data_IF_138654345752
#
_entry.id   IF_138654345752
#
_cell.length_a   1.000
_cell.length_b   1.000
_cell.length_c   1.000
_cell.angle_alpha   90.00
_cell.angle_beta   90.00
_cell.angle_gamma   90.00
#
_symmetry.space_group_name_H-M   'P 1'
#
loop_
_entity.id
_entity.type
_entity.pdbx_description
1 polymer ?
#
# COMPACT_ATOMS: atom_id res chain seq x y z
N UNK A 1 -40.56 6.90 15.30
CA UNK A 1 -40.11 8.00 15.45
C UNK A 1 -39.71 8.53 13.97
N UNK A 2 -40.45 9.62 13.38
CA UNK A 2 -40.12 9.85 12.08
C UNK A 2 -39.43 11.23 12.24
N UNK A 3 -38.28 11.02 12.13
CA UNK A 3 -37.26 12.44 11.92
C UNK A 3 -37.60 12.74 10.17
N UNK A 4 -37.88 14.06 10.19
CA UNK A 4 -38.11 14.60 8.65
C UNK A 4 -36.26 14.36 8.24
N UNK A 5 -36.23 14.05 6.95
CA UNK A 5 -34.66 13.88 6.37
C UNK A 5 -34.35 14.95 5.83
N UNK A 6 -35.26 16.13 6.17
CA UNK A 6 -34.46 17.77 5.46
C UNK A 6 -34.11 18.68 7.26
N UNK A 7 -34.40 18.24 8.19
CA UNK A 7 -34.23 18.21 9.40
C UNK A 7 -33.02 17.58 9.98
N UNK A 8 -32.10 18.76 10.48
CA UNK A 8 -31.01 18.09 11.53
C UNK A 8 -31.42 17.82 13.26
N UNK A 9 -32.61 17.60 13.39
CA UNK A 9 -33.48 17.50 14.79
C UNK A 9 -33.37 16.41 15.48
N UNK A 10 -32.25 16.00 16.12
CA UNK A 10 -32.54 14.66 16.42
C UNK A 10 -31.00 14.05 15.94
N UNK A 11 -30.53 14.77 14.44
CA UNK A 11 -28.98 14.04 13.68
C UNK A 11 -27.89 14.72 13.72
N UNK A 12 -27.85 15.45 14.39
CA UNK A 12 -26.10 16.30 15.02
C UNK A 12 -25.16 15.26 15.04
N UNK A 13 -23.94 15.67 14.17
CA UNK A 13 -23.06 14.70 14.06
C UNK A 13 -23.39 12.77 13.57
N UNK A 14 -24.59 12.70 12.96
CA UNK A 14 -24.93 11.26 12.05
C UNK A 14 -23.63 11.53 11.43
N UNK A 15 -22.89 9.68 10.72
CA UNK A 15 -22.25 9.76 9.81
C UNK A 15 -22.62 10.38 8.10
N UNK A 16 -22.27 10.31 6.89
CA UNK A 16 -21.98 10.46 6.05
C UNK A 16 -22.47 9.61 5.26
N UNK A 17 -23.97 9.95 4.55
CA UNK A 17 -24.81 8.18 4.03
C UNK A 17 -25.27 9.24 2.24
N UNK A 18 -24.51 8.82 1.12
CA UNK A 18 -25.41 9.06 -0.22
C UNK A 18 -26.59 9.00 -0.47
N UNK A 19 -27.66 8.89 0.56
CA UNK A 19 -28.72 8.67 0.23
C UNK A 19 -29.41 10.06 0.76
N UNK A 20 -29.04 10.76 1.53
CA UNK A 20 -29.57 12.00 2.31
C UNK A 20 -29.74 12.83 1.28
N UNK A 21 -30.67 13.86 1.31
CA UNK A 21 -30.51 14.68 -0.05
C UNK A 21 -29.52 15.88 1.25
N UNK A 22 -29.18 16.09 2.29
CA UNK A 22 -28.73 16.85 3.15
C UNK A 22 -28.06 16.33 4.44
N UNK A 23 -27.73 17.16 5.37
CA UNK A 23 -26.49 16.03 6.34
C UNK A 23 -25.82 17.14 7.28
N UNK A 24 -25.85 16.45 8.95
CA UNK A 24 -25.43 16.97 10.09
C UNK A 24 -24.71 16.75 10.29
N UNK A 25 -23.90 16.33 9.62
CA UNK A 25 -22.18 15.66 10.04
C UNK A 25 -21.39 17.02 10.44
N UNK A 26 -20.47 16.97 11.00
CA UNK A 26 -19.54 18.28 11.52
C UNK A 26 -18.99 19.04 10.05
N UNK A 27 -18.96 18.18 9.73
CA UNK A 27 -18.29 18.80 8.11
C UNK A 27 -18.87 19.28 7.25
N UNK A 28 -20.25 19.13 7.20
CA UNK A 28 -21.46 19.17 6.20
C UNK A 28 -21.22 20.83 5.66
N UNK A 29 -20.63 21.92 6.41
CA UNK A 29 -20.10 23.33 5.92
C UNK A 29 -19.14 23.61 5.08
N UNK A 30 -18.01 22.67 5.49
CA UNK A 30 -17.15 22.13 4.49
C UNK A 30 -17.34 21.67 2.82
N UNK A 31 -18.23 20.79 3.21
CA UNK A 31 -18.51 19.59 1.81
C UNK A 31 -19.81 20.58 1.13
N UNK A 32 -20.80 21.53 1.64
CA UNK A 32 -21.49 22.53 1.45
C UNK A 32 -22.87 21.80 1.20
N UNK A 33 -23.15 20.53 2.36
CA UNK A 33 -24.51 19.61 2.01
C UNK A 33 -24.91 19.69 3.25
N UNK A 34 -24.79 20.74 4.47
CA UNK A 34 -25.74 20.78 5.47
C UNK A 34 -27.19 20.71 5.19
N UNK A 35 -27.81 20.15 6.02
CA UNK A 35 -29.45 20.81 5.95
C UNK A 35 -29.78 22.04 6.51
N UNK A 36 -30.74 22.86 6.31
CA UNK A 36 -30.90 24.20 6.36
C UNK A 36 -31.47 24.58 7.39
N UNK A 37 -31.92 23.79 8.31
CA UNK A 37 -31.70 24.13 10.34
C UNK A 37 -30.45 23.44 10.87
N UNK A 38 -29.24 23.06 10.53
CA UNK A 38 -28.12 22.60 10.90
C UNK A 38 -27.77 23.83 11.96
N UNK A 39 -27.73 25.09 11.42
CA UNK A 39 -26.99 25.93 12.71
C UNK A 39 -28.33 26.33 13.93
N UNK A 40 -29.52 25.93 14.10
CA UNK A 40 -30.27 25.93 14.68
C UNK A 40 -30.61 24.92 15.52
N UNK A 41 -29.84 23.41 14.90
CA UNK A 41 -30.73 22.40 16.13
C UNK A 41 -28.66 22.03 16.55
N UNK A 42 -27.64 22.21 15.65
CA UNK A 42 -26.34 21.73 15.95
C UNK A 42 -25.57 22.85 15.97
N UNK A 43 -25.71 24.08 16.40
CA UNK A 43 -24.79 25.28 16.45
C UNK A 43 -25.06 26.18 17.88
N UNK A 44 -25.92 25.37 19.01
CA UNK A 44 -25.85 26.14 20.38
C UNK A 44 -25.48 25.01 21.64
N UNK A 45 -23.75 25.18 21.16
CA UNK A 45 -23.00 24.43 21.91
C UNK A 45 -21.51 24.66 21.95
N UNK A 46 -21.33 26.03 23.55
CA UNK A 46 -20.42 26.95 23.45
C UNK A 46 -19.32 26.13 24.27
N UNK A 47 -19.45 25.14 23.26
CA UNK A 47 -17.55 24.48 24.01
C UNK A 47 -16.74 25.35 23.57
N UNK A 48 -15.75 25.70 24.76
CA UNK A 48 -14.81 27.16 24.79
C UNK A 48 -14.28 26.32 23.95
N UNK A 49 -13.84 26.74 22.77
CA UNK A 49 -12.18 26.76 21.88
C UNK A 49 -10.96 26.57 22.66
N UNK A 50 -10.36 25.04 23.00
CA UNK A 50 -9.50 25.31 23.63
C UNK A 50 -8.43 25.80 22.16
N UNK A 51 -7.86 27.19 22.92
CA UNK A 51 -6.78 27.15 21.86
C UNK A 51 -5.90 25.93 21.80
N UNK A 52 -6.22 24.79 20.77
CA UNK A 52 -5.18 24.03 20.07
C UNK A 52 -4.79 24.76 19.21
N UNK A 53 -3.74 25.22 19.08
CA UNK A 53 -2.85 25.44 18.35
C UNK A 53 -2.36 24.44 17.29
N UNK A 54 -3.12 24.84 15.90
CA UNK A 54 -2.81 23.57 14.95
C UNK A 54 -1.54 23.54 15.19
N UNK A 55 -0.66 23.28 16.04
CA UNK A 55 0.61 22.65 15.47
C UNK A 55 0.56 21.35 14.77
N UNK A 56 0.23 21.56 13.49
CA UNK A 56 0.63 20.84 12.28
C UNK A 56 1.63 21.64 11.69
N UNK A 57 2.08 21.60 11.17
CA UNK A 57 3.31 22.88 10.41
C UNK A 57 2.58 22.29 9.00
N UNK A 58 2.32 23.62 8.22
CA UNK A 58 1.75 23.45 6.95
C UNK A 58 3.36 23.60 6.26
N UNK A 59 3.57 22.60 5.46
CA UNK A 59 4.91 22.96 5.13
C UNK A 59 5.25 23.99 3.99
N UNK A 60 5.78 24.49 3.87
CA UNK A 60 5.85 25.59 2.40
C UNK A 60 6.52 24.80 1.20
N UNK A 61 5.64 25.31 0.07
CA UNK A 61 6.01 24.37 -0.99
C UNK A 61 7.26 24.73 -1.55
N UNK A 62 8.44 23.52 -1.44
CA UNK A 62 9.47 22.80 -1.80
C UNK A 62 9.30 22.02 -2.87
N UNK A 63 9.86 22.49 -4.12
CA UNK A 63 9.79 21.84 -5.35
C UNK A 63 11.27 21.25 -5.07
N UNK A 64 11.04 19.64 -5.20
CA UNK A 64 12.29 19.25 -4.64
C UNK A 64 12.20 17.37 -5.70
N UNK A 65 13.05 17.69 -7.27
CA UNK A 65 13.59 16.49 -7.94
C UNK A 65 13.45 15.34 -7.05
N UNK A 66 13.10 14.41 -6.95
CA UNK A 66 13.32 12.99 -6.25
C UNK A 66 13.81 12.71 -7.53
N UNK A 67 15.46 12.19 -7.10
CA UNK A 67 16.42 11.65 -8.29
C UNK A 67 15.78 10.17 -8.82
N UNK A 68 14.95 10.19 -9.64
CA UNK A 68 14.87 9.13 -10.38
C UNK A 68 14.22 9.03 -12.48
N UNK A 69 15.40 9.81 -12.34
CA UNK A 69 16.02 9.44 -14.16
C UNK A 69 16.84 8.39 -13.98
N UNK A 70 15.95 6.92 -13.91
CA UNK A 70 17.14 6.01 -14.55
C UNK A 70 15.51 5.35 -15.72
N UNK A 71 15.95 5.10 -16.85
CA UNK A 71 15.07 5.05 -17.70
C UNK A 71 14.53 3.51 -17.75
N UNK A 72 13.50 3.40 -17.68
CA UNK A 72 12.63 2.43 -18.11
C UNK A 72 12.94 2.05 -19.63
N UNK A 73 14.20 1.16 -19.74
CA UNK A 73 14.73 1.01 -21.02
C UNK A 73 13.12 -0.54 -21.16
N UNK A 74 12.07 0.73 -21.90
CA UNK A 74 11.16 -0.27 -22.48
C UNK A 74 10.06 0.90 -23.25
N UNK A 75 11.00 1.14 -24.12
CA UNK A 75 10.12 1.79 -25.26
C UNK A 75 9.07 3.12 -24.64
N UNK A 76 9.12 4.01 -23.80
CA UNK A 76 8.03 4.65 -23.67
C UNK A 76 8.87 5.39 -22.32
N UNK A 77 9.16 7.09 -22.49
CA UNK A 77 9.44 7.83 -21.51
C UNK A 77 7.91 8.29 -20.67
N UNK A 78 7.91 7.30 -19.48
CA UNK A 78 7.11 8.07 -18.62
C UNK A 78 7.42 7.91 -17.08
N UNK A 79 7.04 8.80 -16.64
CA UNK A 79 6.76 9.49 -15.30
C UNK A 79 6.91 8.83 -13.97
N UNK A 80 7.70 8.12 -13.26
CA UNK A 80 7.39 7.16 -12.11
C UNK A 80 6.90 7.81 -11.01
N UNK A 81 6.19 7.04 -10.40
CA UNK A 81 5.39 7.34 -8.93
C UNK A 81 5.47 8.18 -8.30
N UNK A 82 4.68 9.23 -8.28
CA UNK A 82 4.63 10.54 -7.45
C UNK A 82 3.90 10.10 -5.93
N UNK A 83 5.27 10.36 -4.87
CA UNK A 83 5.05 10.18 -3.39
C UNK A 83 4.97 11.64 -2.68
N UNK A 84 3.79 11.47 -1.92
CA UNK A 84 4.06 12.40 -1.00
C UNK A 84 5.57 12.87 -0.18
N UNK A 85 6.17 13.77 -0.09
CA UNK A 85 6.77 14.25 1.09
C UNK A 85 6.20 14.17 2.33
N UNK A 86 6.05 13.01 2.80
CA UNK A 86 5.97 12.55 4.61
C UNK A 86 6.59 13.94 5.66
N UNK A 87 7.03 13.65 6.59
CA UNK A 87 7.35 13.86 8.17
C UNK A 87 8.39 12.88 8.87
N UNK A 88 9.38 13.46 9.25
CA UNK A 88 10.53 12.84 9.91
C UNK A 88 9.93 12.26 11.46
N UNK A 89 9.97 10.79 11.61
CA UNK A 89 9.95 10.62 12.81
C UNK A 89 10.91 10.71 13.59
N UNK A 90 10.28 11.15 15.05
CA UNK A 90 11.47 11.11 16.03
C UNK A 90 11.60 10.27 16.78
N UNK A 91 12.87 10.29 17.21
CA UNK A 91 13.09 8.99 18.31
C UNK A 91 12.63 9.26 19.61
N UNK A 92 11.59 8.41 20.23
CA UNK A 92 11.23 9.31 21.26
C UNK A 92 10.38 7.82 22.07
N UNK A 93 10.41 7.28 23.36
CA UNK A 93 10.23 6.52 23.87
C UNK A 93 9.01 5.64 24.23
N UNK A 94 8.61 4.62 23.93
CA UNK A 94 6.93 4.00 24.57
C UNK A 94 6.88 4.81 25.41
N UNK A 95 5.64 5.31 25.37
CA UNK A 95 4.66 5.43 25.98
C UNK A 95 3.06 4.49 25.33
N UNK A 96 2.65 4.24 26.47
CA UNK A 96 1.18 3.25 26.30
C UNK A 96 0.35 4.15 26.08
N UNK A 97 -0.19 5.16 24.93
CA UNK A 97 -1.17 5.40 23.99
C UNK A 97 -2.30 4.87 24.21
N UNK A 98 -3.28 5.31 25.21
CA UNK A 98 -4.94 4.64 25.08
C UNK A 98 -5.27 5.26 23.92
N UNK A 99 -5.94 4.23 23.04
CA UNK A 99 -6.45 4.48 22.11
C UNK A 99 -7.33 5.65 21.53
N UNK A 100 -6.40 6.90 20.99
CA UNK A 100 -7.05 8.00 21.02
C UNK A 100 -7.91 7.61 19.26
N UNK A 101 -8.69 7.97 18.77
CA UNK A 101 -9.23 7.63 17.86
C UNK A 101 -8.75 8.06 17.02
N UNK A 102 -8.36 7.29 16.01
CA UNK A 102 -7.40 7.17 14.31
C UNK A 102 -7.58 8.59 14.21
N UNK A 103 -6.79 9.52 14.06
CA UNK A 103 -6.44 11.39 13.37
C UNK A 103 -7.15 10.64 12.20
N UNK A 104 -8.02 11.73 11.70
CA UNK A 104 -8.57 11.33 9.94
C UNK A 104 -7.45 11.86 9.65
N UNK A 105 -7.02 11.08 8.30
CA UNK A 105 -5.80 11.36 7.36
C UNK A 105 -4.48 11.85 7.57
N UNK A 106 -3.84 10.46 8.07
CA UNK A 106 -2.14 10.22 7.29
C UNK A 106 -2.69 10.54 6.11
N UNK A 107 -1.75 11.70 5.31
CA UNK A 107 -1.94 11.88 4.04
C UNK A 107 -1.28 10.19 2.76
N UNK A 108 -2.31 9.91 2.40
CA UNK A 108 -1.58 8.95 1.87
C UNK A 108 -0.35 8.61 0.94
N UNK A 109 0.52 7.67 1.10
CA UNK A 109 2.18 7.45 0.37
C UNK A 109 2.11 8.23 -1.00
N UNK A 110 0.91 7.74 -2.03
CA UNK A 110 1.40 7.57 -3.42
C UNK A 110 -0.12 8.83 -3.62
N UNK A 111 0.92 9.98 -4.10
CA UNK A 111 -0.62 10.55 -4.33
C UNK A 111 -1.22 10.76 -6.03
N UNK A 112 -0.49 9.76 -6.62
CA UNK A 112 -0.33 9.21 -7.85
C UNK A 112 0.41 8.22 -8.53
N UNK A 113 0.16 7.22 -9.27
CA UNK A 113 0.36 6.05 -9.99
C UNK A 113 0.17 5.90 -11.37
N UNK A 114 1.04 5.76 -12.33
CA UNK A 114 0.50 6.03 -13.43
C UNK A 114 -0.27 4.08 -13.51
N UNK A 115 -1.17 3.85 -13.38
CA UNK A 115 -2.05 2.61 -13.41
C UNK A 115 -1.60 1.67 -15.31
N UNK A 116 -1.87 2.56 -15.34
CA UNK A 116 -1.17 1.53 -17.15
C UNK A 116 -0.10 0.75 -17.41
N UNK A 117 0.68 1.37 -16.67
CA UNK A 117 1.77 0.54 -16.05
C UNK A 117 1.84 -0.80 -15.73
N UNK A 118 0.46 -1.02 -15.11
CA UNK A 118 -0.02 -2.14 -14.74
C UNK A 118 -0.75 -3.27 -15.46
N UNK A 119 -0.54 -2.87 -16.77
CA UNK A 119 -1.33 -3.63 -18.12
C UNK A 119 -0.53 -3.95 -18.93
N UNK A 120 1.39 -3.53 -18.49
CA UNK A 120 2.73 -4.28 -19.15
C UNK A 120 2.32 -5.54 -18.52
N UNK A 121 2.85 -6.48 -19.55
CA UNK A 121 2.99 -7.71 -19.19
C UNK A 121 3.93 -8.32 -17.98
N UNK A 122 4.72 -8.01 -17.59
CA UNK A 122 5.28 -8.17 -16.59
C UNK A 122 4.52 -7.39 -15.07
N UNK A 123 4.46 -6.29 -15.03
CA UNK A 123 3.66 -6.02 -14.09
C UNK A 123 2.40 -6.78 -13.85
N UNK A 124 1.60 -6.79 -15.22
CA UNK A 124 0.10 -7.35 -14.97
C UNK A 124 0.32 -8.99 -14.29
N UNK A 125 1.69 -9.89 -14.81
CA UNK A 125 2.22 -11.06 -14.13
C UNK A 125 2.41 -11.19 -12.55
N UNK A 126 2.56 -9.79 -12.49
CA UNK A 126 3.79 -10.09 -10.93
C UNK A 126 2.31 -9.64 -10.19
N UNK A 127 1.12 -8.41 -10.33
CA UNK A 127 0.12 -8.57 -9.47
C UNK A 127 -1.12 -9.34 -9.65
N UNK A 128 -1.09 -10.28 -10.71
CA UNK A 128 -1.86 -12.03 -10.23
C UNK A 128 -0.84 -12.65 -9.34
N UNK A 129 0.37 -12.64 -9.21
CA UNK A 129 1.35 -13.77 -8.54
C UNK A 129 0.55 -13.07 -6.63
N UNK A 130 0.33 -11.83 -6.52
CA UNK A 130 -0.20 -10.58 -5.56
C UNK A 130 -1.51 -11.55 -4.74
N UNK A 131 -1.96 -11.47 -5.61
CA UNK A 131 -3.72 -12.04 -4.91
C UNK A 131 -3.90 -13.67 -4.51
N UNK A 132 -2.81 -14.78 -4.86
CA UNK A 132 -3.05 -15.82 -4.16
C UNK A 132 -2.33 -15.42 -2.80
N UNK A 133 -1.68 -14.37 -2.06
CA UNK A 133 -0.71 -14.41 -1.15
C UNK A 133 -1.86 -13.84 -0.20
N UNK A 134 -3.07 -13.38 -0.18
CA UNK A 134 -4.29 -12.78 0.83
C UNK A 134 -4.72 -14.16 1.76
N UNK A 135 -3.69 -14.27 2.94
CA UNK A 135 -3.91 -14.69 3.97
C UNK A 135 -4.53 -15.75 4.34
N UNK A 136 -4.33 -16.84 4.61
CA UNK A 136 -4.37 -17.90 5.93
C UNK A 136 -3.32 -18.55 6.17
N UNK A 137 -2.36 -17.69 7.40
CA UNK A 137 -1.35 -18.25 8.24
C UNK A 137 -2.26 -19.77 8.62
N UNK A 138 -1.30 -20.73 8.79
CA UNK A 138 -1.62 -21.77 9.10
C UNK A 138 -2.24 -23.03 9.22
N UNK A 139 -2.49 -23.47 7.13
CA UNK A 139 -2.70 -24.02 6.68
C UNK A 139 -1.41 -24.89 5.69
N UNK A 140 -0.97 -25.90 5.61
CA UNK A 140 0.03 -25.87 4.59
C UNK A 140 -0.52 -25.95 3.14
N UNK A 141 0.13 -24.92 2.82
CA UNK A 141 0.08 -24.23 1.08
C UNK A 141 -0.03 -25.12 0.22
N UNK A 142 -0.92 -25.72 -0.31
CA UNK A 142 -0.99 -26.46 -1.54
C UNK A 142 -0.96 -25.69 -2.47
N UNK A 143 0.16 -25.39 -3.25
CA UNK A 143 0.43 -25.01 -4.63
C UNK A 143 -0.65 -25.47 -5.73
N UNK A 144 -1.57 -24.97 -6.23
CA UNK A 144 -2.65 -25.23 -7.45
C UNK A 144 -1.71 -24.98 -8.88
N UNK A 145 -2.31 -25.50 -9.19
CA UNK A 145 -2.10 -25.72 -10.76
C UNK A 145 -2.06 -24.51 -12.07
N UNK A 146 -3.07 -23.32 -11.25
CA UNK A 146 -2.83 -22.33 -11.85
C UNK A 146 -1.61 -21.16 -11.07
N UNK A 147 -2.03 -21.26 -9.63
CA UNK A 147 -0.50 -20.73 -8.99
C UNK A 147 1.40 -20.67 -9.94
N UNK A 148 0.99 -22.28 -10.31
CA UNK A 148 2.12 -22.48 -10.69
C UNK A 148 2.41 -22.26 -12.46
N UNK A 149 1.41 -22.06 -13.24
CA UNK A 149 0.82 -21.38 -14.50
C UNK A 149 1.50 -19.88 -14.47
N UNK A 150 0.66 -18.88 -13.25
CA UNK A 150 1.42 -17.97 -12.81
C UNK A 150 2.85 -17.60 -12.75
N UNK A 151 3.22 -18.27 -11.55
CA UNK A 151 4.91 -18.22 -11.14
C UNK A 151 5.55 -18.37 -12.82
N UNK A 152 4.97 -19.55 -13.29
CA UNK A 152 6.25 -19.72 -14.80
C UNK A 152 5.84 -18.53 -15.67
N UNK A 153 4.63 -17.93 -16.38
CA UNK A 153 4.29 -16.62 -16.51
C UNK A 153 4.89 -15.63 -16.16
N UNK A 154 5.12 -15.58 -15.36
CA UNK A 154 6.01 -14.08 -14.29
C UNK A 154 7.35 -14.14 -14.77
N UNK A 155 8.37 -15.44 -14.42
CA UNK A 155 9.65 -15.67 -15.08
C UNK A 155 9.36 -15.75 -16.46
N UNK A 156 8.84 -15.87 -17.39
CA UNK A 156 9.13 -15.76 -18.73
C UNK A 156 9.16 -14.35 -19.06
N UNK A 157 7.80 -13.49 -18.51
CA UNK A 157 7.89 -12.05 -18.69
C UNK A 157 8.90 -11.38 -18.23
N UNK A 158 10.01 -11.84 -16.71
CA UNK A 158 10.75 -10.79 -16.39
C UNK A 158 11.98 -11.17 -17.39
N UNK A 159 12.15 -12.62 -17.69
CA UNK A 159 13.26 -13.17 -18.81
C UNK A 159 13.35 -12.24 -19.71
N UNK A 160 12.22 -11.47 -20.58
CA UNK A 160 12.29 -10.45 -21.85
C UNK A 160 12.79 -9.29 -21.61
N UNK A 161 12.83 -9.41 -20.47
CA UNK A 161 13.24 -7.80 -19.98
C UNK A 161 15.01 -7.66 -20.41
N UNK A 162 15.32 -6.09 -20.82
CA UNK A 162 16.94 -6.37 -21.14
C UNK A 162 17.65 -6.45 -19.64
N UNK A 163 17.29 -6.58 -18.50
CA UNK A 163 17.81 -6.18 -17.63
C UNK A 163 18.26 -7.78 -16.86
N UNK A 164 17.07 -8.97 -16.95
CA UNK A 164 17.63 -9.65 -17.15
C UNK A 164 18.47 -10.63 -18.03
N UNK A 165 17.90 -10.36 -18.70
CA UNK A 165 19.03 -10.75 -20.14
C UNK A 165 20.95 -10.34 -19.40
N UNK A 166 20.49 -8.83 -19.31
CA UNK A 166 22.49 -8.59 -18.92
C UNK A 166 22.47 -8.98 -17.72
N UNK A 167 21.63 -9.81 -16.68
CA UNK A 167 22.11 -10.52 -15.50
C UNK A 167 22.12 -11.62 -15.78
N UNK A 168 22.09 -12.85 -17.03
CA UNK A 168 22.30 -13.78 -17.32
C UNK A 168 23.19 -13.77 -17.92
N UNK A 169 23.56 -13.00 -19.04
CA UNK A 169 25.24 -13.29 -19.41
C UNK A 169 25.62 -12.90 -18.97
N UNK A 170 25.56 -11.88 -17.49
CA UNK A 170 26.60 -11.75 -16.56
C UNK A 170 27.64 -12.83 -15.55
N UNK A 171 26.33 -13.80 -15.48
CA UNK A 171 26.24 -15.25 -14.87
C UNK A 171 26.97 -15.78 -15.40
N UNK A 172 26.77 -15.99 -17.02
CA UNK A 172 26.79 -16.98 -17.66
C UNK A 172 28.59 -17.06 -18.13
N UNK A 173 28.78 -15.38 -18.01
CA UNK A 173 30.18 -14.90 -18.28
C UNK A 173 31.09 -15.03 -16.78
N UNK A 174 30.73 -15.13 -15.72
CA UNK A 174 30.97 -15.73 -14.46
C UNK A 174 31.32 -17.29 -14.64
N UNK A 175 30.62 -18.36 -15.26
CA UNK A 175 30.75 -19.54 -15.19
C UNK A 175 29.56 -19.87 -14.13
N UNK A 176 28.49 -19.35 -13.77
CA UNK A 176 27.63 -19.84 -12.93
C UNK A 176 26.33 -20.89 -13.62
N UNK A 177 26.16 -19.91 -14.39
CA UNK A 177 25.12 -20.96 -15.97
C UNK A 177 25.44 -21.32 -17.15
N UNK A 178 24.99 -22.51 -17.10
CA UNK A 178 25.39 -23.04 -19.04
C UNK A 178 24.45 -22.43 -20.09
N UNK A 179 23.16 -22.59 -19.81
CA UNK A 179 21.80 -22.19 -20.34
C UNK A 179 20.96 -21.17 -19.39
N UNK A 180 20.43 -20.73 -20.59
CA UNK A 180 19.14 -19.77 -19.82
C UNK A 180 17.98 -20.90 -18.75
N UNK A 181 17.30 -21.84 -19.48
CA UNK A 181 16.73 -22.80 -18.55
C UNK A 181 17.03 -23.50 -17.63
N UNK A 182 18.33 -23.39 -17.58
CA UNK A 182 19.19 -23.51 -16.10
C UNK A 182 18.88 -22.55 -14.99
N UNK A 183 19.31 -21.44 -15.47
CA UNK A 183 18.80 -20.02 -14.74
C UNK A 183 17.58 -19.88 -14.51
N UNK A 184 16.58 -20.35 -15.18
CA UNK A 184 15.30 -19.79 -15.36
C UNK A 184 14.32 -20.81 -13.89
N UNK A 185 14.61 -22.33 -13.88
CA UNK A 185 15.03 -23.02 -13.13
C UNK A 185 15.37 -23.25 -11.75
N UNK A 186 16.73 -22.90 -11.85
CA UNK A 186 16.87 -21.69 -10.00
C UNK A 186 16.26 -20.60 -9.80
N UNK A 187 15.74 -19.66 -10.47
CA UNK A 187 14.89 -18.78 -10.17
C UNK A 187 14.30 -18.81 -9.69
N UNK A 188 12.99 -20.26 -10.38
CA UNK A 188 11.72 -20.67 -9.88
C UNK A 188 12.32 -21.26 -8.37
N UNK A 189 13.28 -21.65 -7.97
CA UNK A 189 13.70 -22.71 -6.91
C UNK A 189 13.61 -21.35 -5.94
N UNK A 190 14.70 -20.42 -6.33
CA UNK A 190 14.75 -19.47 -5.40
C UNK A 190 13.93 -18.51 -4.75
N UNK A 191 13.16 -17.99 -5.56
CA UNK A 191 11.80 -17.35 -5.07
C UNK A 191 10.64 -18.23 -5.11
N UNK A 192 10.11 -19.11 -5.43
CA UNK A 192 9.14 -20.31 -5.42
C UNK A 192 9.02 -21.60 -4.89
N UNK A 193 10.21 -21.45 -4.56
CA UNK A 193 10.48 -22.94 -3.68
C UNK A 193 9.98 -23.14 -2.35
N UNK A 194 9.17 -23.86 -1.64
CA UNK A 194 9.13 -24.17 -0.69
C UNK A 194 9.82 -24.16 0.47
N UNK A 195 10.40 -23.50 1.41
CA UNK A 195 10.98 -23.72 2.40
C UNK A 195 10.66 -23.79 4.07
N UNK A 196 11.02 -24.49 4.96
CA UNK A 196 10.70 -24.78 6.14
C UNK A 196 11.63 -23.97 6.73
N UNK A 197 10.97 -23.39 8.06
CA UNK A 197 11.96 -22.04 8.47
C UNK A 197 12.22 -22.48 9.77
N UNK A 198 11.24 -23.81 10.42
CA UNK A 198 11.50 -23.87 11.83
C UNK A 198 10.24 -25.17 11.73
N UNK A 199 9.89 -26.06 12.50
CA UNK A 199 9.16 -27.16 13.12
C UNK A 199 8.38 -27.65 11.88
N UNK A 200 9.11 -28.03 10.84
CA UNK A 200 8.57 -28.77 9.64
C UNK A 200 7.10 -28.31 8.90
N UNK A 201 6.91 -27.05 8.87
CA UNK A 201 6.02 -27.01 8.09
C UNK A 201 6.53 -26.02 6.68
N UNK A 202 6.30 -26.49 5.56
CA UNK A 202 6.71 -25.46 4.22
C UNK A 202 6.10 -24.99 3.84
N UNK A 203 6.00 -23.54 4.56
CA UNK A 203 4.89 -22.80 4.64
C UNK A 203 5.28 -21.32 4.17
N UNK A 204 6.48 -21.10 3.41
CA UNK A 204 6.75 -19.67 2.90
C UNK A 204 8.13 -19.99 1.63
N UNK A 205 7.61 -19.36 0.89
CA UNK A 205 8.88 -19.01 -0.14
C UNK A 205 9.22 -17.47 -0.21
N UNK A 206 10.58 -17.29 -0.98
CA UNK A 206 11.50 -16.40 -1.08
C UNK A 206 10.73 -14.55 -1.91
N UNK A 207 9.53 -15.44 -2.35
CA UNK A 207 8.47 -14.46 -2.97
C UNK A 207 7.94 -14.06 -2.29
N UNK A 208 7.03 -14.49 -1.18
CA UNK A 208 6.38 -14.10 -0.25
C UNK A 208 7.00 -13.04 0.66
N UNK A 209 7.87 -13.65 1.18
CA UNK A 209 9.01 -13.11 1.96
C UNK A 209 9.47 -11.91 1.58
N UNK A 210 9.64 -10.95 0.16
CA UNK A 210 10.10 -10.10 -0.20
C UNK A 210 9.14 -9.05 -0.88
N UNK A 211 7.93 -9.80 -1.52
CA UNK A 211 6.78 -9.28 -2.48
C UNK A 211 5.83 -9.09 -1.53
N UNK A 212 5.38 -10.21 -1.25
CA UNK A 212 3.74 -10.44 -0.75
C UNK A 212 3.64 -9.26 0.73
N UNK A 213 4.68 -10.25 1.83
CA UNK A 213 4.30 -9.19 3.01
C UNK A 213 3.84 -10.60 3.85
N UNK A 214 4.98 -10.94 4.75
CA UNK A 214 4.76 -12.41 5.53
C UNK A 214 4.18 -11.71 6.77
N UNK A 215 3.02 -12.58 7.01
CA UNK A 215 3.08 -12.19 8.85
C UNK A 215 2.61 -12.71 9.58
N UNK A 216 4.00 -12.99 10.78
CA UNK A 216 4.34 -13.67 11.27
C UNK A 216 3.71 -13.50 13.00
N UNK A 217 2.90 -14.51 13.51
CA UNK A 217 2.34 -14.10 14.67
C UNK A 217 1.91 -12.71 15.26
N UNK A 218 1.15 -12.21 13.79
CA UNK A 218 0.63 -10.82 14.13
C UNK A 218 1.41 -10.18 13.58
N UNK A 219 2.46 -9.95 13.16
CA UNK A 219 3.59 -9.34 13.30
C UNK A 219 3.86 -8.85 11.37
N UNK A 220 3.90 -8.12 10.73
CA UNK A 220 4.07 -7.92 9.35
C UNK A 220 5.79 -8.02 9.36
N UNK A 221 6.01 -9.05 8.72
CA UNK A 221 7.55 -9.13 8.48
C UNK A 221 7.28 -9.06 6.90
N UNK A 222 8.41 -8.54 5.85
CA UNK A 222 8.83 -8.34 4.49
C UNK A 222 7.71 -7.96 3.66
N UNK A 223 7.67 -7.07 4.24
CA UNK A 223 6.81 -5.52 3.25
C UNK A 223 7.13 -4.16 3.03
N UNK A 224 8.21 -5.07 1.71
CA UNK A 224 9.06 -3.60 0.84
C UNK A 224 8.39 -3.23 -0.63
N UNK A 225 7.64 -4.25 -0.83
CA UNK A 225 7.28 -3.87 -2.46
C UNK A 225 6.71 -2.49 -2.95
N UNK A 226 6.55 -1.76 -3.36
CA UNK A 226 5.97 -0.44 -3.34
C UNK A 226 4.83 -0.48 -4.49
N UNK A 227 4.26 -1.67 -5.33
CA UNK A 227 3.58 -1.61 -5.87
C UNK A 227 1.95 -2.76 -4.79
N UNK A 228 2.78 -3.39 -4.25
CA UNK A 228 2.22 -3.87 -3.32
C UNK A 228 1.30 -3.22 -2.10
N UNK A 229 2.87 -2.36 -1.96
CA UNK A 229 1.68 -1.23 -0.41
C UNK A 229 1.17 -0.61 -1.38
N UNK A 230 1.26 0.27 -2.32
CA UNK A 230 0.16 1.31 -3.20
C UNK A 230 -1.02 0.62 -3.55
N UNK A 231 -1.40 -1.02 -3.67
CA UNK A 231 -2.64 -1.85 -3.91
C UNK A 231 -3.19 -1.89 -2.71
N UNK A 232 -2.48 -1.98 -1.85
CA UNK A 232 -3.55 -2.35 -0.41
C UNK A 232 -3.84 -0.79 0.53
N UNK A 233 -3.04 0.18 0.02
CA UNK A 233 -3.38 1.79 0.47
C UNK A 233 -4.24 2.24 -0.23
N UNK A 234 -4.56 1.64 -1.72
CA UNK A 234 -6.24 2.27 -2.35
C UNK A 234 -7.27 1.25 -2.36
N UNK A 235 -6.66 -0.35 -1.44
CA UNK A 235 -7.71 -0.65 -1.06
C UNK A 235 -8.75 -0.45 0.86
N UNK A 236 -7.46 1.07 1.08
CA UNK A 236 -7.25 0.72 2.73
C UNK A 236 -7.06 -0.27 3.79
N UNK A 237 -6.49 -1.19 2.95
CA UNK A 237 -6.17 -2.15 4.13
C UNK A 237 -4.73 -1.78 4.43
N UNK A 238 -3.55 -0.54 4.29
CA UNK A 238 -2.52 0.19 4.83
C UNK A 238 -2.57 1.47 4.94
N UNK A 239 -2.10 1.80 6.17
CA UNK A 239 -2.03 3.50 6.03
C UNK A 239 -0.52 4.00 6.90
N UNK A 240 0.06 4.64 6.08
CA UNK A 240 1.15 5.02 5.63
C UNK A 240 1.41 6.90 6.63
N UNK A 241 2.48 5.83 7.86
CA UNK A 241 2.55 6.84 8.59
C UNK A 241 3.63 8.17 8.72
N UNK A 242 4.65 7.37 8.61
CA UNK A 242 5.67 8.62 8.22
C UNK A 242 6.76 7.69 7.44
N UNK A 243 8.27 8.40 7.37
CA UNK A 243 9.44 7.57 6.96
C UNK A 243 10.25 7.97 7.98
N UNK A 244 11.47 7.25 7.89
CA UNK A 244 12.31 7.45 8.58
C UNK A 244 14.05 7.42 7.94
N UNK A 245 14.87 8.70 8.75
CA UNK A 245 16.37 8.60 7.24
C UNK A 245 16.87 7.92 8.20
N UNK A 246 17.13 7.39 9.57
CA UNK A 246 18.38 7.00 10.15
C UNK A 246 18.20 5.38 10.16
N UNK A 247 17.56 4.60 9.72
CA UNK A 247 17.16 3.40 9.81
C UNK A 247 16.13 2.97 11.46
N UNK A 248 16.22 1.51 11.33
CA UNK A 248 15.73 1.00 12.86
C UNK A 248 17.04 1.38 13.72
#
# INVERSE_FOLDING_TARGET
>A
LYTAPESCEGRCGEPFSEQDECHCHRQCRAERNCCGDHERHCGTGSWAVPKVSPKCPQPPELLFRSAGEEGDEDGARTRGPAVTQGHRASSDRQTPVRAAAPCPLSPRLYKHVNEELFSKPTYASFIQLLDNYQRATGREEEVTAEELREQDRFLEEVMKTELMQKLFLFLQGKGRYSSEPEFVQDLKEIWFGLYSRGDGERDSSGFEHVFAGEVKKGKVSGFHNWIRFYLLEKQGAVNYFSHNFNGP
#
